data_IF_090834694279
#
_entry.id   IF_090834694279
#
_cell.length_a   1.000
_cell.length_b   1.000
_cell.length_c   1.000
_cell.angle_alpha   90.00
_cell.angle_beta   90.00
_cell.angle_gamma   90.00
#
_symmetry.space_group_name_H-M   'P 1'
#
loop_
_entity.id
_entity.type
_entity.pdbx_description
1 polymer ?
#
# COMPACT_ATOMS: atom_id res chain seq x y z
N UNK A 1 -14.91 4.91 -11.30
CA UNK A 1 -14.10 3.86 -11.67
C UNK A 1 -14.53 2.51 -10.88
N UNK A 2 -15.12 1.52 -10.72
CA UNK A 2 -15.50 0.40 -9.30
C UNK A 2 -14.27 -0.24 -9.28
N UNK A 3 -14.34 -0.37 -8.31
CA UNK A 3 -13.39 -1.09 -7.33
C UNK A 3 -12.87 -2.85 -7.85
N UNK A 4 -13.71 -3.27 -7.95
CA UNK A 4 -13.89 -4.62 -9.27
C UNK A 4 -13.87 -4.74 -10.17
N UNK A 5 -14.23 -3.90 -10.99
CA UNK A 5 -13.71 -3.39 -12.60
C UNK A 5 -12.65 -3.14 -12.69
N UNK A 6 -11.99 -2.18 -12.05
CA UNK A 6 -10.14 -2.32 -11.57
C UNK A 6 -9.29 -3.32 -11.02
N UNK A 7 -9.30 -3.62 -10.40
CA UNK A 7 -8.85 -5.20 -9.76
C UNK A 7 -9.33 -6.56 -11.59
N UNK A 8 -10.45 -6.40 -11.82
CA UNK A 8 -10.42 -7.16 -12.85
C UNK A 8 -9.64 -6.98 -14.24
N UNK A 9 -9.45 -5.67 -14.79
CA UNK A 9 -8.78 -5.03 -15.26
C UNK A 9 -7.50 -5.54 -15.19
N UNK A 10 -6.89 -5.18 -13.96
CA UNK A 10 -5.60 -4.92 -13.60
C UNK A 10 -4.87 -7.21 -13.73
N UNK A 11 -5.59 -7.69 -13.65
CA UNK A 11 -5.33 -9.48 -13.63
C UNK A 11 -5.36 -10.10 -15.10
N UNK A 12 -5.87 -8.91 -16.08
CA UNK A 12 -5.50 -9.16 -17.12
C UNK A 12 -4.25 -8.83 -18.01
N UNK A 13 -3.92 -7.36 -17.41
CA UNK A 13 -2.98 -6.82 -17.78
C UNK A 13 -1.27 -7.10 -17.52
N UNK A 14 -0.42 -6.48 -18.83
CA UNK A 14 1.07 -6.93 -18.23
C UNK A 14 1.62 -6.77 -17.24
N UNK A 15 2.29 -7.80 -16.24
CA UNK A 15 2.74 -7.67 -15.10
C UNK A 15 3.40 -6.09 -14.07
N UNK A 16 3.92 -5.33 -15.33
CA UNK A 16 4.37 -3.88 -14.85
C UNK A 16 3.38 -3.18 -14.54
N UNK A 17 2.32 -2.99 -15.61
CA UNK A 17 0.61 -1.90 -15.89
C UNK A 17 0.08 -3.36 -14.22
N UNK A 18 -0.06 -4.25 -14.20
CA UNK A 18 -0.65 -5.01 -13.15
C UNK A 18 -0.51 -4.52 -11.92
N UNK A 19 1.05 -4.76 -11.87
CA UNK A 19 1.53 -4.29 -10.25
C UNK A 19 1.56 -2.46 -9.78
N UNK A 20 1.41 -1.80 -10.81
CA UNK A 20 1.15 -0.23 -10.47
C UNK A 20 -0.14 -0.14 -10.19
N UNK A 21 -1.46 -0.84 -11.14
CA UNK A 21 -2.32 -0.74 -11.07
C UNK A 21 -3.08 -1.14 -9.73
N UNK A 22 -2.24 -2.38 -8.87
CA UNK A 22 -2.71 -3.13 -7.43
C UNK A 22 -2.27 -1.73 -6.77
N UNK A 23 -1.22 -1.35 -6.92
CA UNK A 23 -0.49 -0.63 -6.02
C UNK A 23 -1.12 0.93 -6.24
N UNK A 24 -1.46 1.06 -7.16
CA UNK A 24 -2.23 2.40 -6.94
C UNK A 24 -3.40 2.54 -6.31
N UNK A 25 -4.20 1.87 -6.41
CA UNK A 25 -5.37 0.83 -5.53
C UNK A 25 -5.68 1.15 -4.44
N UNK A 26 -4.17 0.85 -3.75
CA UNK A 26 -3.81 0.63 -2.21
C UNK A 26 -3.69 1.76 -2.06
N UNK A 27 -2.94 2.57 -2.57
CA UNK A 27 -2.22 3.87 -1.73
C UNK A 27 -3.74 5.26 -2.52
N UNK A 28 -4.73 4.71 -2.92
CA UNK A 28 -5.85 5.50 -3.18
C UNK A 28 -6.36 5.23 -1.70
N UNK A 29 -6.70 3.78 -1.84
CA UNK A 29 -8.16 3.43 -0.89
C UNK A 29 -7.61 3.93 0.69
N UNK A 30 -5.97 3.51 1.01
CA UNK A 30 -5.35 3.56 2.48
C UNK A 30 -5.55 4.61 2.45
N UNK A 31 -4.99 5.70 2.05
CA UNK A 31 -4.03 6.89 2.01
C UNK A 31 -4.14 8.39 0.95
N UNK A 32 -4.81 8.31 0.01
CA UNK A 32 -5.81 8.95 -0.59
C UNK A 32 -5.15 10.66 -0.13
N UNK A 33 -5.80 10.50 1.41
CA UNK A 33 -6.07 11.87 2.24
C UNK A 33 -4.92 12.55 3.17
N UNK A 34 -4.02 11.70 2.58
CA UNK A 34 -2.84 11.42 3.55
C UNK A 34 -1.70 12.77 2.94
N UNK A 35 -0.73 13.13 3.80
CA UNK A 35 0.56 13.77 3.05
C UNK A 35 1.46 12.87 1.93
N UNK A 36 2.13 13.41 0.73
CA UNK A 36 2.66 13.01 -0.23
C UNK A 36 3.45 11.62 0.46
N UNK A 37 4.71 11.89 1.63
CA UNK A 37 5.14 11.24 2.94
C UNK A 37 4.35 9.95 3.13
N UNK A 38 3.64 10.10 3.71
CA UNK A 38 1.91 9.01 3.98
C UNK A 38 1.89 8.15 3.23
N UNK A 39 1.39 8.93 1.87
CA UNK A 39 1.47 7.82 0.89
C UNK A 39 2.21 7.01 0.00
N UNK A 40 3.88 7.50 0.17
CA UNK A 40 4.66 6.42 -0.22
C UNK A 40 5.03 5.80 1.27
N UNK A 41 4.80 5.94 2.44
CA UNK A 41 4.93 5.03 3.55
C UNK A 41 3.90 3.98 3.27
N UNK A 42 2.80 4.32 3.03
CA UNK A 42 2.43 2.81 2.71
C UNK A 42 2.45 2.08 1.56
N UNK A 43 3.02 2.44 0.60
CA UNK A 43 3.35 1.97 -0.79
C UNK A 43 4.40 1.41 -0.17
N UNK A 44 5.32 1.64 0.52
CA UNK A 44 6.79 0.82 1.21
C UNK A 44 6.37 0.10 2.11
N UNK A 45 4.92 0.15 3.40
CA UNK A 45 4.77 -1.76 3.57
C UNK A 45 4.11 -2.29 2.83
N UNK A 46 3.07 -2.38 1.52
CA UNK A 46 3.36 -3.00 0.37
C UNK A 46 4.02 -3.83 -0.06
N UNK A 47 5.16 -2.71 -0.66
CA UNK A 47 6.16 -3.53 -1.41
C UNK A 47 7.46 -4.00 -0.64
N UNK A 48 7.44 -3.75 0.96
CA UNK A 48 8.19 -4.73 1.81
C UNK A 48 7.48 -5.77 2.17
N UNK A 49 5.81 -6.03 2.17
CA UNK A 49 5.68 -7.08 2.25
C UNK A 49 5.26 -8.25 1.25
N UNK A 50 5.47 -7.66 -0.57
CA UNK A 50 6.50 -8.16 -1.49
C UNK A 50 7.74 -8.71 -1.20
N UNK A 51 8.31 -8.55 -1.18
CA UNK A 51 9.70 -8.64 -0.84
C UNK A 51 10.02 -9.71 0.31
N UNK A 52 8.86 -9.70 1.12
CA UNK A 52 9.10 -10.94 1.94
C UNK A 52 8.09 -12.13 1.93
N UNK A 53 7.29 -12.14 0.77
CA UNK A 53 6.92 -12.95 -0.10
C UNK A 53 5.76 -14.17 0.49
N UNK A 54 5.62 -13.76 2.02
CA UNK A 54 4.57 -14.43 3.27
C UNK A 54 3.08 -14.45 2.42
N UNK A 55 2.93 -13.17 1.21
CA UNK A 55 1.44 -13.56 0.61
C UNK A 55 1.45 -13.15 -1.13
N UNK A 56 2.29 -14.02 -1.30
CA UNK A 56 3.17 -14.35 -2.95
C UNK A 56 4.09 -12.88 -3.49
N UNK A 57 4.69 -13.45 -4.72
CA UNK A 57 5.77 -12.88 -5.41
C UNK A 57 5.26 -11.86 -5.92
N UNK A 58 4.19 -11.45 -5.92
CA UNK A 58 3.69 -10.42 -6.64
C UNK A 58 2.88 -9.44 -6.25
N UNK A 59 2.53 -7.72 -6.48
CA UNK A 59 2.70 -7.15 -5.95
C UNK A 59 0.72 -7.30 -5.99
N UNK A 60 0.05 -7.79 -6.64
CA UNK A 60 -1.66 -7.95 -6.58
C UNK A 60 -1.65 -8.80 -5.83
N UNK A 61 -0.60 -9.85 -5.82
CA UNK A 61 -0.81 -10.71 -4.08
C UNK A 61 -0.61 -10.33 -3.20
N UNK A 62 0.36 -9.57 -2.82
CA UNK A 62 -0.13 -8.96 -1.28
C UNK A 62 -0.82 -8.06 -1.19
N UNK A 63 -1.67 -7.00 -2.10
CA UNK A 63 -2.94 -6.34 -1.74
C UNK A 63 -4.17 -6.91 -2.01
N UNK A 64 -4.50 -8.01 -2.59
CA UNK A 64 -5.27 -8.56 -2.92
C UNK A 64 -5.34 -10.04 -1.52
N UNK A 65 -4.17 -9.96 -1.16
CA UNK A 65 -4.23 -11.01 0.59
C UNK A 65 -5.79 -10.72 1.23
N UNK A 66 -6.11 -11.15 2.07
CA UNK A 66 -7.46 -11.25 2.65
C UNK A 66 -6.84 -10.24 3.89
N UNK A 67 -8.14 -9.47 4.16
CA UNK A 67 -7.78 -8.42 5.38
C UNK A 67 -6.26 -7.84 5.28
N UNK A 68 -5.45 -7.47 4.80
CA UNK A 68 -3.74 -7.11 4.53
C UNK A 68 -4.07 -5.68 4.28
N UNK A 69 -4.94 -5.08 3.34
CA UNK A 69 -4.94 -4.11 2.54
C UNK A 69 -6.81 -3.80 2.48
N UNK A 70 -6.86 -2.59 1.97
CA UNK A 70 -8.31 -1.84 1.71
C UNK A 70 -8.68 -2.49 0.45
N UNK A 71 -8.54 -2.62 -0.23
CA UNK A 71 -9.22 -3.35 -1.75
C UNK A 71 -9.66 -5.05 -1.14
N UNK A 72 -9.49 -5.44 0.16
CA UNK A 72 -9.87 -6.56 0.44
C UNK A 72 -10.97 -6.45 1.43
N UNK A 73 -10.97 -5.33 2.06
CA UNK A 73 -11.99 -4.64 2.97
C UNK A 73 -13.00 -3.67 2.83
N UNK A 74 -13.07 -3.53 1.66
CA UNK A 74 -14.25 -2.48 1.42
C UNK A 74 -15.23 -3.00 0.26
N UNK A 75 -16.32 -2.70 0.24
CA UNK A 75 -17.30 -3.13 -1.05
C UNK A 75 -16.33 -3.22 -2.48
N UNK A 76 -16.88 -4.19 -3.43
CA UNK A 76 -16.37 -4.42 -4.80
C UNK A 76 -16.75 -3.16 -5.39
N UNK A 77 -18.03 -2.58 -5.27
CA UNK A 77 -18.80 -1.67 -6.12
C UNK A 77 -18.26 -0.19 -5.21
N UNK A 78 -17.24 0.41 -4.66
CA UNK A 78 -16.48 1.28 -4.03
C UNK A 78 -16.07 1.93 -5.40
N UNK A 79 -16.49 3.26 -5.25
CA UNK A 79 -15.87 3.65 -6.45
C UNK A 79 -14.69 5.21 -6.38
N UNK A 80 -13.76 4.71 -6.86
CA UNK A 80 -12.47 5.43 -7.05
C UNK A 80 -12.90 6.87 -8.12
N UNK A 81 -13.55 7.90 -7.86
CA UNK A 81 -13.77 8.69 -8.75
C UNK A 81 -12.84 9.96 -8.52
N UNK A 82 -12.59 10.16 -7.32
CA UNK A 82 -11.01 11.25 -7.26
C UNK A 82 -10.18 10.74 -8.09
N UNK A 83 -10.07 11.75 -9.91
CA UNK A 83 -9.09 11.64 -10.69
C UNK A 83 -8.00 11.98 -10.02
N UNK A 84 -8.27 13.93 -9.57
CA UNK A 84 -6.48 13.79 -9.00
C UNK A 84 -5.77 13.23 -7.78
N UNK A 85 -6.41 12.19 -6.82
CA UNK A 85 -5.98 11.22 -6.23
C UNK A 85 -5.91 10.47 -6.46
N UNK A 86 -6.49 9.53 -7.80
CA UNK A 86 -5.68 8.54 -8.33
C UNK A 86 -4.45 8.99 -9.25
N UNK A 87 -4.51 9.81 -9.68
CA UNK A 87 -3.01 10.08 -10.37
C UNK A 87 -2.38 10.66 -9.44
N UNK A 88 -2.36 10.87 -8.09
CA UNK A 88 -1.53 10.92 -7.38
C UNK A 88 -0.68 10.00 -6.82
N UNK A 89 -1.78 8.90 -6.61
CA UNK A 89 -1.25 7.68 -5.95
C UNK A 89 -0.99 6.37 -6.92
N UNK A 90 -1.19 6.96 -8.09
CA UNK A 90 -0.86 5.69 -9.39
C UNK A 90 0.79 6.32 -9.69
N UNK A 91 1.00 7.72 -9.41
CA UNK A 91 2.59 8.22 -9.78
C UNK A 91 3.38 7.65 -8.35
N UNK A 92 2.99 7.80 -6.69
CA UNK A 92 3.83 7.27 -5.90
C UNK A 92 3.58 5.66 -5.95
N UNK A 93 2.77 5.31 -6.74
CA UNK A 93 2.57 3.21 -6.99
C UNK A 93 4.02 3.41 -8.34
N UNK A 94 3.83 3.78 -8.99
CA UNK A 94 5.52 4.16 -10.16
C UNK A 94 6.52 4.15 -9.24
N UNK A 95 6.60 5.04 -8.86
CA UNK A 95 7.85 5.55 -8.28
C UNK A 95 8.35 4.47 -6.81
N UNK A 96 7.24 3.56 -6.20
CA UNK A 96 7.59 2.84 -5.48
C UNK A 96 8.18 1.16 -6.09
N UNK A 97 7.60 1.10 -6.93
CA UNK A 97 8.32 -0.03 -8.18
C UNK A 97 9.12 0.34 -9.03
N UNK A 98 10.24 0.81 -9.29
CA UNK A 98 11.56 1.73 -9.28
C UNK A 98 11.92 2.13 -8.38
N UNK A 99 11.94 2.42 -7.22
CA UNK A 99 12.49 2.18 -5.99
C UNK A 99 12.67 0.55 -5.43
N UNK A 100 12.14 -0.20 -5.58
CA UNK A 100 11.92 -1.82 -5.28
C UNK A 100 13.03 -2.32 -6.69
N UNK A 101 12.96 -1.78 -7.71
CA UNK A 101 13.81 -2.32 -8.65
C UNK A 101 15.20 -1.93 -8.77
N UNK A 102 15.62 -1.19 -7.42
CA UNK A 102 17.49 -1.13 -7.34
C UNK A 102 17.84 -1.93 -6.10
N UNK A 103 19.23 -2.28 -6.15
CA UNK A 103 19.75 -3.12 -5.39
C UNK A 103 19.42 -2.55 -3.48
N UNK A 104 18.87 -3.15 -2.64
CA UNK A 104 18.77 -2.61 -1.27
C UNK A 104 19.41 -1.58 -0.66
N UNK A 105 20.61 -1.20 -0.99
CA UNK A 105 21.24 -0.36 -0.44
C UNK A 105 21.43 0.69 -1.10
N UNK A 106 20.51 0.67 -2.34
CA UNK A 106 20.49 2.20 -2.96
C UNK A 106 18.85 2.79 -2.73
N UNK A 107 17.78 1.73 -2.48
CA UNK A 107 16.57 2.14 -1.89
C UNK A 107 16.75 3.21 -1.05
N UNK A 108 15.76 4.25 -1.38
CA UNK A 108 15.22 4.94 -0.48
C UNK A 108 14.29 4.95 0.33
N UNK A 109 14.07 4.76 1.60
CA UNK A 109 12.96 4.65 2.85
C UNK A 109 12.49 5.73 3.49
N UNK A 110 11.30 5.57 3.65
CA UNK A 110 10.04 6.73 4.18
C UNK A 110 10.05 5.89 5.66
N UNK A 111 10.14 4.82 5.79
CA UNK A 111 9.98 4.48 7.45
C UNK A 111 10.91 2.92 7.33
N UNK A 112 11.78 2.89 7.52
CA UNK A 112 12.73 1.83 6.98
C UNK A 112 12.03 0.69 8.36
N UNK A 113 11.69 -0.64 8.08
CA UNK A 113 11.49 -2.03 8.68
C UNK A 113 10.25 -1.84 9.10
N UNK A 114 9.50 -0.34 8.57
CA UNK A 114 8.18 -0.60 8.57
C UNK A 114 7.39 -1.52 7.75
N UNK A 115 6.50 -2.88 8.33
CA UNK A 115 5.67 -3.53 7.92
C UNK A 115 4.34 -4.14 8.11
N UNK A 116 3.66 -2.85 8.68
CA UNK A 116 2.50 -2.69 9.00
C UNK A 116 2.05 -1.37 9.96
N UNK A 117 0.96 -1.01 9.73
CA UNK A 117 0.54 0.49 9.97
C UNK A 117 -1.05 -0.07 10.22
N UNK A 118 -1.59 1.18 11.10
CA UNK A 118 -2.46 1.74 11.59
C UNK A 118 -3.30 3.14 10.72
N UNK A 119 -4.55 2.91 11.48
CA UNK A 119 -5.22 4.80 11.78
C UNK A 119 -5.37 5.08 12.93
N UNK A 120 -4.90 6.66 13.29
CA UNK A 120 -4.42 7.25 14.23
C UNK A 120 -5.97 7.24 15.37
N UNK A 121 -7.03 6.94 14.13
CA UNK A 121 -8.37 6.96 14.72
C UNK A 121 -9.45 5.98 15.28
N UNK A 122 -8.17 4.41 15.46
CA UNK A 122 -9.01 3.47 15.76
C UNK A 122 -7.94 3.12 17.12
N UNK A 123 -8.92 1.98 17.26
CA UNK A 123 -7.95 1.16 18.73
C UNK A 123 -6.70 0.19 18.20
N UNK A 124 -5.61 0.61 19.39
CA UNK A 124 -4.83 -0.75 18.54
C UNK A 124 -5.28 -1.33 18.54
N UNK A 125 -4.71 -2.52 17.29
CA UNK A 125 -4.38 -3.58 17.09
C UNK A 125 -3.71 -4.58 18.19
N UNK A 126 -4.19 -5.91 18.52
CA UNK A 126 -3.36 -6.42 19.56
C UNK A 126 -1.77 -6.36 19.25
N UNK A 127 -1.25 -6.27 18.22
CA UNK A 127 0.53 -6.79 17.76
C UNK A 127 1.03 -4.99 18.36
N UNK A 128 0.30 -4.52 18.14
CA UNK A 128 0.45 -2.46 18.63
C UNK A 128 0.30 -2.28 20.05
N UNK A 129 -0.06 -3.24 20.79
CA UNK A 129 -0.87 -2.14 22.07
C UNK A 129 0.51 -2.27 22.53
N UNK A 130 1.53 -2.62 23.27
CA UNK A 130 2.38 -2.16 23.97
C UNK A 130 4.09 -1.56 23.44
N UNK A 131 3.78 -1.39 21.69
CA UNK A 131 4.86 -1.27 21.24
C UNK A 131 5.10 0.54 20.78
N UNK A 132 6.18 0.72 21.08
CA UNK A 132 6.32 2.02 20.24
C UNK A 132 6.15 2.19 18.78
N UNK A 133 5.16 2.95 17.50
CA UNK A 133 5.01 3.03 16.55
C UNK A 133 7.28 3.88 16.13
N UNK A 134 7.20 3.00 14.57
CA UNK A 134 8.33 4.02 14.13
C UNK A 134 8.48 4.67 13.73
N UNK A 135 7.34 5.60 13.16
CA UNK A 135 6.74 6.57 12.48
C UNK A 135 5.10 7.26 12.79
N UNK A 136 4.82 8.43 12.83
CA UNK A 136 3.66 8.71 12.96
C UNK A 136 3.52 9.82 11.68
N UNK A 137 2.67 9.50 10.59
CA UNK A 137 3.10 10.17 9.53
C UNK A 137 1.37 10.80 9.11
N UNK A 138 0.30 11.48 9.15
CA UNK A 138 -0.25 12.20 8.88
C UNK A 138 -1.40 11.60 10.22
N UNK A 139 -2.66 10.44 9.61
CA UNK A 139 -3.47 10.02 10.71
C UNK A 139 -2.49 8.16 10.73
N UNK A 140 -1.52 7.79 10.13
CA UNK A 140 -1.10 6.41 10.39
C UNK A 140 0.21 6.32 11.11
N UNK A 141 0.12 5.93 12.16
CA UNK A 141 1.19 4.38 12.70
C UNK A 141 1.90 3.70 12.65
N UNK A 142 3.23 4.01 11.88
CA UNK A 142 3.80 2.55 11.81
C UNK A 142 4.62 1.57 12.19
N UNK A 143 4.75 0.54 11.92
CA UNK A 143 4.82 -0.56 13.02
C UNK A 143 6.37 -1.68 12.35
N UNK A 144 7.13 -2.02 12.86
CA UNK A 144 7.70 -3.61 12.26
C UNK A 144 6.96 -4.29 13.49
N UNK A 145 6.17 -5.61 12.47
CA UNK A 145 5.79 -6.90 13.44
C UNK A 145 6.54 -7.81 12.85
N UNK A 146 6.75 -8.67 13.63
CA UNK A 146 7.72 -9.70 13.54
C UNK A 146 6.68 -11.02 13.86
#
# INVERSE_FOLDING_TARGET
MHLAWLMWLAAIMPPHLSNQTCLATTVYLEARGQPVLGQKAVAEVAMRRRASGLWGDNVCSVVNAPKQFAPTLVPPSTSLNNLVAWKRAWNIAGKALVNWSLPSSERTYVVPGANSFYATSIAPPRWAQDEAPLAVIGSHRFYAVN
#
